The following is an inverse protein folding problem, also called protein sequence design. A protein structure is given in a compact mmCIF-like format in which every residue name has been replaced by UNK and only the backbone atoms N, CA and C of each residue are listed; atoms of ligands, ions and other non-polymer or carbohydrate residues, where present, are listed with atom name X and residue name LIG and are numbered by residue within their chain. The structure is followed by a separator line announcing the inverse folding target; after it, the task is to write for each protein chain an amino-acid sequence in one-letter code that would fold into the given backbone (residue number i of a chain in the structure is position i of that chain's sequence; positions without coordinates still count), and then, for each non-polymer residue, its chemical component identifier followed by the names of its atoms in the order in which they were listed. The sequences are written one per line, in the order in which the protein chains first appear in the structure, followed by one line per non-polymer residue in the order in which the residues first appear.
data_IF_549491784836
#
_entry.id   IF_549491784836
#
_cell.length_a   1.000
_cell.length_b   1.000
_cell.length_c   1.000
_cell.angle_alpha   90.00
_cell.angle_beta   90.00
_cell.angle_gamma   90.00
#
_symmetry.space_group_name_H-M   'P 1'
#
loop_
_entity.id
_entity.type
_entity.pdbx_description
1 polymer ?
#
# COMPACT_ATOMS: atom_id res chain seq x y z
N UNK A 1 -9.72 -21.39 -4.51
CA UNK A 1 -8.84 -20.77 -4.94
C UNK A 1 -7.46 -21.61 -5.23
N UNK A 2 -6.22 -21.18 -6.28
CA UNK A 2 -5.37 -21.98 -5.90
C UNK A 2 -4.48 -21.35 -4.63
N UNK A 3 -3.71 -22.16 -3.90
CA UNK A 3 -3.78 -21.63 -2.56
C UNK A 3 -1.67 -21.01 -2.79
N UNK A 4 -1.94 -19.94 -2.04
CA UNK A 4 -0.73 -19.51 -2.02
C UNK A 4 0.71 -20.17 -1.67
N UNK A 5 1.90 -20.37 -1.91
CA UNK A 5 3.05 -20.85 -1.18
C UNK A 5 3.87 -19.76 -0.17
N UNK A 6 3.54 -20.01 1.22
CA UNK A 6 3.97 -18.82 2.02
C UNK A 6 5.74 -19.08 1.78
N UNK A 7 6.79 -18.36 1.75
CA UNK A 7 7.85 -18.18 1.92
C UNK A 7 8.20 -16.72 2.38
N UNK A 8 9.96 -16.86 3.06
CA UNK A 8 10.38 -15.83 3.67
C UNK A 8 12.01 -15.58 3.23
N UNK A 9 12.53 -14.44 3.14
CA UNK A 9 13.53 -14.04 3.15
C UNK A 9 14.02 -13.15 4.06
N UNK A 10 15.19 -13.30 4.50
CA UNK A 10 16.60 -12.33 5.63
C UNK A 10 16.46 -11.19 4.53
N UNK A 11 15.92 -9.73 5.31
CA UNK A 11 16.28 -8.71 4.84
C UNK A 11 16.93 -7.66 5.79
N UNK A 12 17.86 -7.17 6.04
CA UNK A 12 18.16 -5.67 6.94
C UNK A 12 17.67 -6.49 8.54
N UNK A 13 18.05 -7.41 9.16
CA UNK A 13 17.06 -7.12 10.41
C UNK A 13 15.54 -7.62 10.76
N UNK A 14 14.96 -7.90 9.56
CA UNK A 14 13.86 -8.36 9.45
C UNK A 14 13.83 -9.40 8.59
N UNK A 15 13.06 -10.67 8.93
CA UNK A 15 12.72 -12.23 8.12
C UNK A 15 11.45 -11.74 7.44
N UNK A 16 11.29 -10.85 6.00
CA UNK A 16 9.88 -11.05 5.58
C UNK A 16 9.73 -12.22 4.90
N UNK A 17 8.27 -12.03 5.61
CA UNK A 17 7.24 -13.17 5.35
C UNK A 17 6.46 -12.81 3.72
N UNK A 18 6.32 -13.69 2.69
CA UNK A 18 5.09 -13.43 1.52
C UNK A 18 4.63 -14.62 0.80
N UNK A 19 3.51 -14.59 0.23
CA UNK A 19 2.94 -15.14 -0.59
C UNK A 19 3.31 -15.74 -1.57
N UNK A 20 3.37 -16.30 -2.61
CA UNK A 20 3.67 -16.17 -3.61
C UNK A 20 2.63 -17.52 -4.27
N UNK A 21 1.91 -17.23 -5.77
CA UNK A 21 1.42 -18.22 -7.22
C UNK A 21 2.05 -17.55 -7.64
N UNK A 22 2.49 -19.30 -8.31
CA UNK A 22 2.94 -19.11 -9.57
C UNK A 22 2.50 -19.02 -11.09
N UNK A 23 2.64 -17.95 -11.99
CA UNK A 23 2.03 -17.98 -13.21
C UNK A 23 2.13 -18.59 -14.11
N UNK A 24 1.63 -18.77 -14.96
CA UNK A 24 1.98 -19.80 -16.30
C UNK A 24 2.86 -18.86 -17.48
N UNK A 25 2.92 -17.26 -17.60
CA UNK A 25 3.03 -16.17 -18.16
C UNK A 25 4.32 -15.32 -17.50
N UNK A 26 4.97 -14.37 -18.06
CA UNK A 26 5.89 -13.50 -17.46
C UNK A 26 5.03 -12.19 -16.99
N UNK A 27 4.08 -12.30 -16.18
CA UNK A 27 2.81 -11.09 -15.58
C UNK A 27 2.88 -11.29 -14.48
N UNK A 28 2.99 -10.12 -13.42
CA UNK A 28 3.79 -9.98 -12.04
C UNK A 28 2.87 -9.14 -11.92
N UNK A 29 2.22 -9.40 -10.77
CA UNK A 29 1.26 -8.74 -9.53
C UNK A 29 2.01 -8.42 -7.86
N UNK A 30 1.88 -7.42 -7.52
CA UNK A 30 2.50 -7.26 -6.18
C UNK A 30 1.39 -6.98 -5.51
N UNK A 31 0.78 -6.99 -4.04
CA UNK A 31 0.12 -6.65 -3.28
C UNK A 31 0.92 -6.00 -2.33
N UNK A 32 0.85 -4.94 -1.91
CA UNK A 32 1.45 -3.97 -0.72
C UNK A 32 0.32 -3.39 0.05
N UNK A 33 0.23 -3.49 1.16
CA UNK A 33 -1.02 -3.11 2.66
C UNK A 33 -0.57 -2.24 3.05
N UNK A 34 -1.41 -1.65 3.28
CA UNK A 34 -1.24 -0.30 4.59
C UNK A 34 -0.63 -1.03 5.93
N UNK A 35 -0.25 0.72 6.51
CA UNK A 35 -0.19 0.87 7.62
C UNK A 35 -0.64 0.04 8.72
N UNK A 36 -0.52 -0.71 9.75
CA UNK A 36 -0.58 -1.72 10.60
C UNK A 36 -1.26 -3.57 10.67
N UNK A 37 -1.61 -3.21 9.12
CA UNK A 37 -2.32 -4.74 8.63
C UNK A 37 -0.96 -5.60 7.92
N UNK A 38 -2.24 -6.41 7.33
CA UNK A 38 -1.07 -7.31 6.18
C UNK A 38 -1.49 -7.77 4.99
N UNK A 39 -1.40 -8.83 4.52
CA UNK A 39 -1.45 -9.16 3.22
C UNK A 39 -2.95 -9.70 2.99
N UNK A 40 -3.14 -10.08 4.16
CA UNK A 40 -4.91 -10.78 4.07
C UNK A 40 -5.88 -9.16 3.69
N UNK A 41 -5.60 -8.40 4.03
CA UNK A 41 -6.60 -6.93 3.25
C UNK A 41 -6.83 -7.16 2.24
N UNK A 42 -5.98 -8.52 1.08
CA UNK A 42 -6.21 -7.74 -0.63
C UNK A 42 -7.20 -9.57 -1.28
N UNK A 43 -7.52 -10.54 0.30
CA UNK A 43 -8.00 -11.49 -0.14
C UNK A 43 -9.03 -11.71 -1.42
N UNK A 44 -9.96 -10.18 -1.49
CA UNK A 44 -11.24 -10.13 -2.42
C UNK A 44 -10.50 -10.11 -3.60
N UNK A 45 -9.24 -9.59 -3.91
CA UNK A 45 -8.27 -9.01 -5.36
C UNK A 45 -7.89 -10.11 -5.84
N UNK A 46 -7.41 -11.27 -4.71
CA UNK A 46 -6.45 -12.24 -5.32
C UNK A 46 -6.68 -13.10 -6.73
N UNK A 47 -8.58 -12.86 -6.09
CA UNK A 47 -9.28 -13.88 -7.53
C UNK A 47 -9.90 -13.20 -8.91
N UNK A 48 -8.85 -11.38 -9.15
CA UNK A 48 -8.92 -10.98 -10.41
C UNK A 48 -7.82 -11.68 -11.30
N UNK A 49 -6.91 -12.01 -10.86
CA UNK A 49 -5.86 -12.58 -11.46
C UNK A 49 -5.66 -13.97 -12.04
N UNK A 50 -6.01 -14.32 -13.37
CA UNK A 50 -6.36 -15.78 -13.37
C UNK A 50 -4.54 -16.54 -13.21
N UNK A 51 -4.87 -18.06 -13.99
CA UNK A 51 -3.31 -18.69 -13.79
C UNK A 51 -2.46 -18.04 -14.95
N UNK A 52 -2.49 -17.46 -15.68
CA UNK A 52 -1.27 -16.67 -15.92
C UNK A 52 -0.50 -15.65 -15.17
N UNK A 53 -0.92 -15.34 -13.99
CA UNK A 53 -0.29 -14.35 -13.63
C UNK A 53 0.37 -14.85 -12.16
N UNK A 54 2.10 -14.24 -12.27
CA UNK A 54 2.50 -14.41 -11.02
C UNK A 54 1.70 -13.63 -9.67
N UNK A 55 1.29 -14.07 -8.29
CA UNK A 55 1.00 -12.87 -7.72
C UNK A 55 1.98 -13.21 -6.35
N UNK A 56 2.35 -12.01 -5.76
CA UNK A 56 3.31 -12.32 -4.59
C UNK A 56 2.24 -11.14 -3.45
N UNK A 57 2.23 -11.47 -2.56
CA UNK A 57 1.75 -10.72 -1.59
C UNK A 57 2.37 -11.12 -0.13
N UNK A 58 2.64 -9.76 0.25
CA UNK A 58 3.72 -9.71 1.74
C UNK A 58 3.34 -9.05 2.64
N UNK A 59 3.98 -9.58 3.77
CA UNK A 59 3.95 -8.99 5.01
C UNK A 59 4.83 -7.84 5.24
N UNK A 60 4.54 -6.38 4.73
CA UNK A 60 5.63 -5.69 5.24
C UNK A 60 6.35 -5.72 6.57
N UNK A 61 7.82 -5.46 6.44
CA UNK A 61 8.83 -5.20 7.75
C UNK A 61 7.83 -5.17 8.55
N UNK A 62 8.23 -4.88 10.23
CA UNK A 62 7.29 -4.68 10.99
C UNK A 62 5.86 -5.22 11.36
N UNK A 63 4.84 -5.91 10.33
CA UNK A 63 3.76 -6.33 10.17
C UNK A 63 3.25 -7.51 10.26
N UNK A 64 2.23 -7.98 10.68
CA UNK A 64 2.10 -9.85 10.04
C UNK A 64 2.84 -11.12 11.09
N UNK A 65 3.37 -11.29 9.53
CA UNK A 65 4.08 -12.37 10.40
C UNK A 65 6.03 -11.62 10.02
N UNK A 66 6.10 -10.73 9.86
CA UNK A 66 7.64 -10.17 9.00
C UNK A 66 8.00 -9.08 9.85
N UNK A 67 8.68 -9.59 11.29
CA UNK A 67 8.38 -9.13 12.84
C UNK A 67 10.32 -8.65 12.61
N UNK A 68 10.39 -7.51 13.20
CA UNK A 68 11.64 -6.88 13.34
C UNK A 68 12.40 -7.15 14.02
N UNK A 69 13.92 -7.78 14.61
CA UNK A 69 15.00 -8.32 15.30
C UNK A 69 14.76 -7.24 16.19
N UNK A 70 14.91 -8.17 17.44
CA UNK A 70 15.22 -7.08 18.90
C UNK A 70 16.61 -5.74 18.65
N UNK A 71 15.50 -4.63 18.50
CA UNK A 71 16.71 -3.23 18.80
C UNK A 71 16.80 -2.55 17.28
N UNK A 72 16.18 -3.33 16.50
CA UNK A 72 15.69 -2.92 14.97
C UNK A 72 14.47 -1.92 15.15
N UNK A 73 14.28 -0.81 14.26
CA UNK A 73 13.18 0.09 14.04
C UNK A 73 12.72 0.19 12.94
N UNK A 74 11.52 0.42 12.28
CA UNK A 74 11.03 0.38 11.27
C UNK A 74 11.83 1.93 9.94
N UNK A 75 12.26 1.34 9.07
CA UNK A 75 12.82 2.25 8.17
C UNK A 75 12.04 1.94 7.06
N UNK A 76 11.13 2.96 6.29
CA UNK A 76 10.50 2.98 5.27
C UNK A 76 11.27 2.69 3.95
N UNK A 77 12.30 3.13 3.98
CA UNK A 77 12.95 2.81 2.54
C UNK A 77 13.56 1.28 2.81
N UNK A 78 13.66 0.79 3.70
CA UNK A 78 13.83 -0.94 3.94
C UNK A 78 13.43 -1.48 3.59
N UNK A 79 11.64 -0.92 3.19
CA UNK A 79 10.56 -1.83 1.99
C UNK A 79 10.85 -1.81 0.80
N UNK A 80 11.39 -0.38 0.25
CA UNK A 80 12.08 -0.32 -1.07
C UNK A 80 13.25 -1.98 -1.13
N UNK A 81 14.26 -1.66 -0.35
CA UNK A 81 14.90 -2.88 -0.37
C UNK A 81 14.12 -4.53 -0.24
N UNK A 82 13.51 -4.84 0.27
CA UNK A 82 12.37 -6.31 0.36
C UNK A 82 11.94 -6.24 -0.76
N UNK A 83 11.09 -5.08 -1.50
CA UNK A 83 10.31 -4.99 -2.65
C UNK A 83 11.54 -5.30 -3.98
N UNK A 84 12.87 -4.86 -3.78
CA UNK A 84 13.60 -5.09 -4.92
C UNK A 84 14.51 -6.40 -5.14
N UNK A 85 14.82 -6.78 -3.61
CA UNK A 85 15.09 -8.39 -3.37
C UNK A 85 14.38 -9.63 -3.80
N UNK A 86 12.51 -9.00 -4.04
CA UNK A 86 11.63 -10.01 -4.39
C UNK A 86 11.73 -9.94 -6.05
N UNK A 87 11.99 -8.47 -6.79
CA UNK A 87 12.10 -8.52 -8.18
C UNK A 87 13.68 -9.21 -8.49
N UNK A 88 15.06 -9.03 -8.05
CA UNK A 88 16.06 -9.75 -8.00
C UNK A 88 15.71 -11.23 -8.35
N UNK A 89 15.39 -11.81 -6.66
CA UNK A 89 14.76 -13.14 -6.86
C UNK A 89 14.23 -13.91 -7.95
N UNK A 90 13.07 -13.25 -8.35
CA UNK A 90 12.24 -14.24 -9.30
C UNK A 90 12.79 -12.92 -10.76
N UNK A 91 13.65 -12.85 -11.00
CA UNK A 91 14.05 -11.96 -12.05
C UNK A 91 12.89 -11.08 -12.89
N UNK A 92 12.30 -10.50 -12.10
CA UNK A 92 11.00 -9.87 -12.75
C UNK A 92 11.56 -8.52 -13.23
N UNK A 93 11.32 -8.83 -14.70
CA UNK A 93 11.47 -6.99 -15.41
C UNK A 93 10.62 -5.99 -15.18
N UNK A 94 9.46 -5.96 -14.95
CA UNK A 94 7.82 -5.60 -15.01
C UNK A 94 6.88 -6.19 -14.21
N UNK A 95 6.24 -5.46 -13.00
CA UNK A 95 5.35 -5.57 -12.37
C UNK A 95 4.74 -4.42 -12.05
N UNK A 96 2.66 -5.01 -12.38
CA UNK A 96 1.76 -4.51 -11.67
C UNK A 96 1.84 -4.51 -10.10
N UNK A 97 1.71 -2.99 -9.82
CA UNK A 97 1.94 -2.67 -8.13
C UNK A 97 0.32 -2.30 -7.88
N UNK A 98 0.12 -2.99 -6.96
CA UNK A 98 -1.12 -2.95 -6.35
C UNK A 98 -0.96 -2.59 -4.73
N UNK A 99 -1.06 -1.36 -4.37
CA UNK A 99 -0.81 -1.03 -3.22
C UNK A 99 -1.80 -0.03 -2.43
N UNK A 100 -2.60 -0.20 -1.38
CA UNK A 100 -3.42 0.41 -0.06
C UNK A 100 -2.66 1.47 0.96
N UNK A 101 -2.53 2.80 0.67
CA UNK A 101 -1.96 3.24 2.19
C UNK A 101 -0.92 3.69 1.88
N UNK A 102 0.10 3.39 2.99
CA UNK A 102 1.22 2.71 2.91
C UNK A 102 1.95 2.12 1.59
N UNK A 103 1.45 0.78 1.51
CA UNK A 103 1.90 0.02 0.12
C UNK A 103 1.47 1.23 -0.90
N UNK A 104 0.95 2.22 -1.24
CA UNK A 104 0.44 3.00 -2.61
C UNK A 104 2.01 3.86 -2.51
N UNK A 105 1.74 4.02 -1.38
CA UNK A 105 3.35 5.10 -1.46
C UNK A 105 4.46 4.12 -1.83
N UNK A 106 4.31 3.21 -1.27
CA UNK A 106 5.73 2.19 -1.62
C UNK A 106 5.87 2.06 -3.16
N UNK A 107 4.60 1.68 -3.26
CA UNK A 107 4.11 1.36 -5.53
C UNK A 107 5.06 2.56 -6.36
N UNK A 108 4.54 3.90 -5.07
CA UNK A 108 4.93 5.18 -5.83
C UNK A 108 6.89 5.38 -5.68
N UNK A 109 6.97 5.13 -5.17
CA UNK A 109 8.47 5.14 -4.79
C UNK A 109 9.03 3.92 -5.82
N UNK A 110 8.98 2.92 -5.69
CA UNK A 110 9.11 1.94 -6.89
C UNK A 110 9.18 2.34 -8.11
N UNK A 111 8.08 3.26 -8.73
CA UNK A 111 7.97 4.14 -9.55
C UNK A 111 8.37 5.21 -9.96
N UNK A 112 8.85 5.83 -8.74
CA UNK A 112 9.39 7.14 -8.92
C UNK A 112 11.20 6.29 -9.11
N UNK A 113 12.05 5.77 -8.40
CA UNK A 113 13.89 5.47 -8.20
C UNK A 113 13.73 4.22 -9.09
N UNK A 114 12.74 3.69 -9.63
CA UNK A 114 12.80 1.98 -10.71
C UNK A 114 11.66 1.99 -11.97
N UNK A 115 11.63 2.99 -12.68
CA UNK A 115 10.74 3.51 -13.39
C UNK A 115 10.54 2.38 -14.53
N UNK A 116 11.72 1.50 -14.66
CA UNK A 116 11.25 0.68 -15.69
C UNK A 116 10.87 -0.91 -15.24
N UNK A 117 10.79 -1.22 -13.64
CA UNK A 117 10.33 -1.89 -13.38
C UNK A 117 8.47 -2.13 -12.89
N UNK A 118 8.40 -0.59 -12.86
CA UNK A 118 6.53 -1.00 -12.86
C UNK A 118 6.11 -0.45 -14.37
N UNK A 119 5.00 -1.49 -14.11
CA UNK A 119 3.86 -1.74 -15.82
C UNK A 119 3.09 -0.89 -15.15
N UNK A 120 2.12 -0.88 -14.19
CA UNK A 120 1.36 -0.07 -13.93
C UNK A 120 0.75 -0.10 -12.49
N UNK A 121 0.40 1.32 -11.71
CA UNK A 121 -0.11 0.98 -10.37
C UNK A 121 -1.71 1.13 -10.11
N UNK A 122 -2.22 0.58 -9.08
CA UNK A 122 -3.64 0.27 -8.37
C UNK A 122 -3.48 0.96 -6.95
N UNK A 123 -3.57 2.30 -6.54
CA UNK A 123 -2.66 3.08 -5.38
C UNK A 123 -4.43 3.37 -4.83
N UNK A 124 -4.43 2.18 -3.90
CA UNK A 124 -5.75 2.69 -3.08
C UNK A 124 -5.41 3.46 -1.72
N UNK A 125 -6.61 4.76 -1.78
CA UNK A 125 -6.37 5.09 -0.16
C UNK A 125 -4.91 5.57 0.12
N UNK A 126 -4.47 6.42 -1.16
CA UNK A 126 -3.00 7.06 -0.45
C UNK A 126 -3.07 8.45 -1.14
N UNK A 127 -1.62 9.16 -0.47
CA UNK A 127 -1.49 10.20 -0.66
C UNK A 127 -0.74 9.99 -1.87
N UNK A 128 -0.38 11.31 -2.22
CA UNK A 128 1.04 11.63 -3.23
C UNK A 128 2.03 11.62 -2.58
N UNK A 129 3.25 10.48 -3.13
CA UNK A 129 4.65 11.02 -2.45
C UNK A 129 5.31 12.47 -3.00
N UNK A 130 4.90 12.94 -4.03
CA UNK A 130 5.64 14.59 -4.65
C UNK A 130 4.43 15.90 -4.32
N UNK A 131 5.05 16.26 -3.80
CA UNK A 131 4.81 17.48 -3.15
C UNK A 131 4.81 18.24 -2.14
N UNK A 132 4.75 19.60 -2.12
CA UNK A 132 5.05 20.20 -0.83
C UNK A 132 4.28 20.38 0.59
N UNK A 133 5.12 20.10 1.92
CA UNK A 133 4.08 19.69 3.01
C UNK A 133 3.61 21.36 3.31
N UNK A 134 2.53 21.49 3.73
CA UNK A 134 2.23 22.77 4.19
C UNK A 134 2.96 23.05 5.54
N UNK A 135 2.94 24.46 5.84
CA UNK A 135 3.75 24.52 7.36
C UNK A 135 2.86 23.86 8.48
N UNK A 136 1.33 23.80 8.58
CA UNK A 136 0.25 22.96 9.34
C UNK A 136 0.98 21.56 9.43
N UNK A 137 1.28 20.78 7.84
CA UNK A 137 1.21 19.81 8.27
C UNK A 137 2.62 19.05 9.11
N UNK A 138 3.29 20.17 8.79
CA UNK A 138 5.40 19.75 9.13
C UNK A 138 4.96 20.08 10.93
N UNK A 139 4.30 21.28 10.69
CA UNK A 139 4.08 21.33 12.26
C UNK A 139 3.50 19.93 13.13
N UNK A 140 2.35 19.60 12.32
CA UNK A 140 1.18 18.36 12.61
C UNK A 140 2.43 16.72 12.84
N UNK A 141 3.10 16.85 12.28
CA UNK A 141 3.55 15.67 12.00
C UNK A 141 5.11 15.50 13.03
N UNK A 142 5.70 16.60 13.78
CA UNK A 142 6.19 17.25 14.84
C UNK A 142 5.69 16.88 15.80
N UNK A 143 4.71 16.84 16.09
CA UNK A 143 3.62 16.56 17.24
C UNK A 143 3.42 15.90 17.41
N UNK A 144 3.28 14.98 16.36
CA UNK A 144 2.26 13.44 16.51
C UNK A 144 3.10 12.57 17.23
N UNK A 145 4.40 12.89 17.31
CA UNK A 145 5.23 11.32 18.45
C UNK A 145 4.83 11.82 19.87
N UNK A 146 4.45 12.91 20.31
CA UNK A 146 3.92 13.17 21.69
C UNK A 146 2.56 12.72 21.93
N UNK A 147 1.75 13.22 21.46
CA UNK A 147 0.70 13.04 21.29
C UNK A 147 0.86 10.99 21.04
N UNK A 148 0.65 10.51 20.25
CA UNK A 148 0.65 9.40 19.88
C UNK A 148 1.88 8.34 21.48
N UNK A 149 2.55 9.04 21.88
CA UNK A 149 3.38 8.72 23.34
C UNK A 149 2.28 8.78 24.36
N UNK A 150 0.78 9.87 24.25
CA UNK A 150 0.55 10.13 26.10
C UNK A 150 -1.06 9.01 25.72
N UNK A 151 -1.06 8.51 24.28
CA UNK A 151 -2.55 8.30 24.14
C UNK A 151 -2.36 6.78 24.40
N UNK A 152 -3.52 5.83 25.61
CA UNK A 152 -3.48 5.04 25.80
C UNK A 152 -3.38 3.80 24.65
N UNK A 153 -2.87 2.68 24.52
CA UNK A 153 -2.50 1.98 23.43
C UNK A 153 -3.95 1.61 22.57
N UNK A 154 -4.58 0.65 23.83
CA UNK A 154 -5.79 0.02 23.21
C UNK A 154 -7.13 0.75 22.82
N UNK A 155 -6.66 2.55 23.55
CA UNK A 155 -7.60 3.32 22.80
C UNK A 155 -6.98 3.84 21.48
N UNK A 156 -5.99 4.02 21.25
CA UNK A 156 -5.28 4.56 20.15
C UNK A 156 -5.55 3.38 18.94
N UNK A 157 -4.99 2.21 18.86
CA UNK A 157 -5.63 1.10 17.76
C UNK A 157 -7.11 0.95 17.77
N UNK A 158 -8.15 0.86 18.54
CA UNK A 158 -9.56 1.27 18.13
C UNK A 158 -9.97 2.22 17.93
N UNK A 159 -9.84 3.50 18.27
CA UNK A 159 -9.97 4.29 17.27
C UNK A 159 -9.35 4.74 16.11
N UNK A 160 -8.36 4.23 15.99
CA UNK A 160 -7.63 4.07 14.57
C UNK A 160 -8.16 2.72 13.32
N UNK A 161 -8.45 1.99 14.02
CA UNK A 161 -9.09 0.86 13.22
C UNK A 161 -11.29 1.76 13.19
N UNK A 162 -11.90 2.09 14.00
CA UNK A 162 -13.02 2.95 13.92
C UNK A 162 -13.06 3.63 12.38
N UNK A 163 -11.99 4.89 12.28
CA UNK A 163 -11.58 5.74 12.21
C UNK A 163 -11.28 5.21 10.27
N UNK A 164 -10.86 3.76 9.92
CA UNK A 164 -9.88 3.01 9.03
C UNK A 164 -11.33 2.32 7.90
N UNK A 165 -11.84 2.10 8.37
CA UNK A 165 -13.18 1.81 7.74
C UNK A 165 -14.59 1.62 8.38
N UNK A 166 -15.84 1.60 7.18
CA UNK A 166 -17.64 1.57 7.48
C UNK A 166 -17.57 0.36 8.36
N UNK A 167 -17.25 -0.91 7.13
CA UNK A 167 -17.75 -1.98 8.25
C UNK A 167 -17.32 -2.53 8.69
N UNK A 168 -17.66 -3.09 10.16
CA UNK A 168 -17.62 -3.82 11.49
C UNK A 168 -16.61 -4.97 11.03
N UNK A 169 -16.99 -5.78 10.26
CA UNK A 169 -16.05 -6.89 10.03
C UNK A 169 -14.55 -6.67 9.43
N UNK A 170 -14.38 -5.60 8.65
CA UNK A 170 -13.60 -4.77 8.44
C UNK A 170 -12.56 -4.08 9.68
N UNK A 171 -13.34 -3.25 10.50
CA UNK A 171 -12.69 -2.93 11.68
C UNK A 171 -12.35 -3.40 12.68
N UNK A 172 -13.10 -4.98 12.59
CA UNK A 172 -12.22 -5.84 13.45
C UNK A 172 -11.26 -6.21 13.03
N UNK A 173 -11.26 -6.41 11.70
CA UNK A 173 -9.47 -7.03 11.34
C UNK A 173 -8.46 -6.16 11.25
N UNK A 174 -8.70 -4.96 11.51
CA UNK A 174 -7.70 -3.71 11.55
C UNK A 174 -7.25 -3.42 13.04
N UNK A 175 -8.37 -3.66 13.48
CA UNK A 175 -8.17 -3.86 15.10
C UNK A 175 -7.37 -5.03 15.45
N UNK A 176 -7.55 -6.33 14.81
CA UNK A 176 -6.49 -7.51 15.07
C UNK A 176 -5.66 -7.09 15.08
N UNK A 177 -5.17 -6.69 13.81
CA UNK A 177 -3.74 -6.31 13.39
C UNK A 177 -2.62 -5.30 13.77
N UNK A 178 -3.68 -4.32 14.68
CA UNK A 178 -3.17 -3.24 15.24
C UNK A 178 -2.83 -4.33 16.32
N UNK A 179 -3.03 -4.51 17.11
CA UNK A 179 -2.70 -5.47 18.18
C UNK A 179 -1.67 -6.21 18.21
N UNK A 180 -1.20 -6.94 16.91
CA UNK A 180 -0.05 -7.53 17.08
C UNK A 180 1.09 -6.78 16.76
N UNK A 181 0.97 -5.39 16.79
CA UNK A 181 2.22 -4.85 16.86
C UNK A 181 2.22 -3.98 18.51
N UNK A 182 3.49 -3.52 18.81
CA UNK A 182 3.70 -3.19 20.15
C UNK A 182 3.51 -1.63 19.59
N UNK A 183 3.32 -0.91 20.45
CA UNK A 183 2.86 0.97 19.90
C UNK A 183 3.98 1.85 19.59
N UNK A 184 5.49 1.36 19.90
CA UNK A 184 6.59 1.92 19.82
C UNK A 184 6.73 1.56 17.99
N UNK A 185 6.03 0.29 17.62
CA UNK A 185 6.48 0.05 16.22
C UNK A 185 5.33 0.32 15.40
N UNK A 186 3.96 0.79 15.94
CA UNK A 186 3.06 1.67 15.36
C UNK A 186 3.29 2.88 15.11
N UNK A 187 3.71 3.14 15.81
CA UNK A 187 3.76 4.52 16.06
C UNK A 187 4.99 4.84 15.42
N UNK A 188 6.30 4.09 14.92
CA UNK A 188 7.38 4.29 14.07
C UNK A 188 6.67 4.20 12.88
N UNK A 189 6.00 3.31 12.28
CA UNK A 189 5.25 3.12 11.20
C UNK A 189 4.63 4.53 10.73
N UNK A 190 4.09 5.09 11.30
CA UNK A 190 2.90 6.15 10.98
C UNK A 190 3.89 7.10 10.78
N UNK A 191 5.40 7.52 11.23
CA UNK A 191 5.80 8.56 11.61
C UNK A 191 6.95 8.46 10.11
N UNK A 192 7.18 7.25 10.06
CA UNK A 192 8.25 7.11 9.16
C UNK A 192 7.62 7.50 7.45
N UNK A 193 6.49 6.40 7.81
CA UNK A 193 5.92 6.63 6.22
C UNK A 193 4.79 8.35 5.64
N UNK A 194 5.22 9.27 7.01
CA UNK A 194 4.54 10.10 6.40
C UNK A 194 5.69 11.55 6.44
N UNK A 195 6.94 11.00 6.85
CA UNK A 195 8.60 11.65 6.56
C UNK A 195 9.46 11.26 5.75
N UNK A 196 9.41 9.53 5.50
CA UNK A 196 10.10 9.38 4.59
C UNK A 196 10.01 8.97 3.01
N UNK A 197 8.61 9.35 2.25
CA UNK A 197 7.79 8.85 1.01
C UNK A 197 7.90 10.41 0.54
N UNK A 198 8.31 11.20 1.26
CA UNK A 198 7.76 12.59 0.16
C UNK A 198 9.32 13.56 -0.32
N UNK A 199 9.02 13.55 -1.35
CA UNK A 199 9.50 14.29 -2.62
C UNK A 199 9.27 15.68 -2.66
N UNK A 200 9.77 16.66 -2.29
CA UNK A 200 9.66 18.38 -3.21
C UNK A 200 9.28 18.50 -4.29
N UNK A 201 9.27 17.55 -5.10
CA UNK A 201 9.23 17.66 -6.75
C UNK A 201 7.17 17.41 -7.05
N UNK A 202 6.91 18.81 -7.10
CA UNK A 202 5.29 18.80 -7.67
C UNK A 202 5.44 18.92 -9.15
N UNK A 203 6.39 18.87 -9.50
CA UNK A 203 6.10 18.89 -11.55
C UNK A 203 6.34 17.58 -12.11
N UNK A 204 7.12 16.24 -10.61
CA UNK A 204 7.09 14.58 -11.47
C UNK A 204 5.54 14.37 -11.67
N UNK A 205 6.00 13.50 -13.30
CA UNK A 205 4.56 12.75 -13.30
C UNK A 205 5.17 11.70 -13.17
N UNK A 206 3.60 10.32 -13.08
CA UNK A 206 4.32 9.01 -13.23
C UNK A 206 4.20 8.55 -14.98
N UNK A 207 5.01 7.98 -15.08
CA UNK A 207 5.41 7.28 -17.33
C UNK A 207 4.05 6.54 -16.94
N UNK A 208 3.85 5.45 -16.02
CA UNK A 208 3.04 4.29 -15.61
C UNK A 208 1.71 4.83 -15.81
N UNK A 209 0.57 3.93 -16.21
CA UNK A 209 -0.51 3.91 -16.22
C UNK A 209 -1.08 4.26 -14.41
N UNK A 210 -1.66 5.07 -14.00
CA UNK A 210 -2.55 5.12 -12.61
C UNK A 210 -3.44 4.80 -12.39
N UNK A 211 -4.23 3.95 -11.91
CA UNK A 211 -5.49 4.10 -11.23
C UNK A 211 -5.50 4.20 -9.64
N UNK A 212 -6.33 5.76 -9.36
CA UNK A 212 -6.31 5.72 -7.65
C UNK A 212 -7.75 5.69 -7.74
N UNK A 213 -8.09 4.62 -6.38
CA UNK A 213 -9.01 4.79 -6.07
C UNK A 213 -9.10 5.19 -4.33
N UNK A 214 -10.01 5.91 -4.39
CA UNK A 214 -10.10 6.90 -2.89
C UNK A 214 -11.46 6.80 -2.23
N UNK A 215 -11.85 5.93 -1.00
CA UNK A 215 -13.61 6.04 -0.36
C UNK A 215 -14.12 7.38 0.26
N UNK A 216 -14.76 7.45 -0.40
CA UNK A 216 -15.83 8.48 0.02
C UNK A 216 -15.94 9.41 1.45
N UNK A 217 -15.62 8.35 2.02
CA UNK A 217 -15.61 8.59 3.26
C UNK A 217 -14.37 8.81 4.38
N UNK A 218 -13.46 8.52 3.44
CA UNK A 218 -11.78 8.35 4.23
C UNK A 218 -11.84 9.83 4.39
N UNK A 219 -11.22 9.96 5.58
CA UNK A 219 -10.92 11.21 6.45
C UNK A 219 -9.53 11.16 7.47
N UNK A 220 -8.67 10.21 6.54
CA UNK A 220 -7.28 9.86 6.89
C UNK A 220 -6.15 11.03 6.12
N UNK A 221 -5.65 11.98 7.20
CA UNK A 221 -4.83 12.94 6.25
C UNK A 221 -5.62 13.89 5.35
N UNK A 222 -4.57 14.16 4.47
CA UNK A 222 -5.39 15.10 3.08
C UNK A 222 -5.77 14.01 1.89
N UNK A 223 -5.83 12.48 2.15
CA UNK A 223 -6.14 11.76 1.16
C UNK A 223 -7.05 12.49 0.11
N UNK A 224 -8.81 12.30 0.21
CA UNK A 224 -9.27 13.00 -0.65
C UNK A 224 -9.18 14.63 -0.64
N UNK A 225 -8.38 15.28 -0.01
CA UNK A 225 -8.08 16.64 -0.93
C UNK A 225 -7.35 16.10 -2.24
N UNK A 226 -6.38 15.65 -2.15
CA UNK A 226 -4.85 15.55 -2.88
C UNK A 226 -5.48 14.99 -4.07
N UNK A 227 -6.35 13.73 -3.62
CA UNK A 227 -6.60 12.88 -5.31
C UNK A 227 -7.49 13.45 -6.31
N UNK A 228 -8.19 14.75 -6.39
CA UNK A 228 -8.93 15.40 -7.40
C UNK A 228 -7.82 16.17 -8.36
N UNK A 229 -7.17 16.89 -7.44
CA UNK A 229 -6.11 17.61 -8.02
C UNK A 229 -4.86 16.72 -8.65
N UNK A 230 -4.46 15.51 -8.16
CA UNK A 230 -3.97 15.02 -8.70
C UNK A 230 -4.28 14.01 -10.06
N UNK A 231 -5.23 13.70 -10.28
CA UNK A 231 -6.05 13.50 -11.52
C UNK A 231 -5.80 14.51 -12.42
N UNK A 232 -5.97 16.28 -12.39
CA UNK A 232 -5.92 17.03 -13.15
C UNK A 232 -4.52 16.92 -13.49
N UNK A 233 -3.68 17.23 -12.56
CA UNK A 233 -2.19 17.42 -12.81
C UNK A 233 -1.27 16.17 -13.62
N UNK A 234 -1.80 15.08 -13.45
CA UNK A 234 -1.04 13.93 -13.81
C UNK A 234 -1.87 13.30 -15.08
N UNK A 235 -1.53 13.19 -16.08
CA UNK A 235 -2.30 12.69 -17.57
C UNK A 235 -2.56 11.16 -17.43
N UNK A 236 -1.43 10.49 -16.82
CA UNK A 236 -1.82 8.96 -16.38
C UNK A 236 -2.30 8.42 -15.42
N UNK A 237 -3.11 9.21 -14.34
CA UNK A 237 -3.40 9.46 -13.49
C UNK A 237 -5.16 9.14 -13.91
N UNK A 238 -6.03 8.22 -13.49
CA UNK A 238 -7.50 8.00 -13.30
C UNK A 238 -7.96 8.08 -12.08
N UNK A 239 -8.30 8.76 -11.09
CA UNK A 239 -9.26 8.96 -10.17
C UNK A 239 -11.12 7.56 -10.34
N UNK A 240 -11.15 7.19 -9.23
CA UNK A 240 -12.27 6.81 -9.09
C UNK A 240 -12.86 6.95 -7.48
N UNK A 241 -13.85 7.31 -7.29
CA UNK A 241 -14.24 7.44 -5.69
C UNK A 241 -15.47 5.85 -5.39
N UNK A 242 -14.85 5.41 -4.01
CA UNK A 242 -15.30 4.34 -4.26
C UNK A 242 -16.50 4.87 -2.87
N UNK A 243 -17.71 4.23 -3.19
CA UNK A 243 -18.85 4.74 -2.50
C UNK A 243 -18.79 3.71 -1.16
N UNK A 244 -19.41 4.51 -0.02
CA UNK A 244 -19.67 3.78 1.05
C UNK A 244 -18.51 3.04 1.47
N UNK A 245 -17.42 3.70 1.04
CA UNK A 245 -16.12 3.19 1.63
C UNK A 245 -14.98 4.39 2.21
N UNK A 246 -14.80 3.92 3.59
CA UNK A 246 -13.48 5.05 4.13
C UNK A 246 -11.98 4.61 3.51
N UNK A 247 -10.79 4.83 4.59
CA UNK A 247 -9.51 3.89 4.15
C UNK A 247 -9.36 2.81 3.72
N UNK A 248 -10.05 2.24 3.70
CA UNK A 248 -9.47 0.25 3.92
C UNK A 248 -11.43 0.15 2.58
N UNK A 249 -11.16 0.97 1.59
CA UNK A 249 -12.13 0.96 0.44
C UNK A 249 -11.85 -0.46 -0.61
N UNK A 250 -11.39 -0.55 -0.58
CA UNK A 250 -10.33 -2.49 -0.94
C UNK A 250 -11.71 -3.93 -0.36
N UNK A 251 -12.09 -2.86 1.17
CA UNK A 251 -12.12 -4.33 1.94
C UNK A 251 -13.68 -3.96 2.39
N UNK A 252 -14.07 -1.97 2.42
CA UNK A 252 -15.18 -1.62 2.16
C UNK A 252 -16.53 -2.25 1.78
N UNK A 253 -15.40 -2.00 0.21
CA UNK A 253 -16.46 -2.11 -1.07
C UNK A 253 -15.80 -3.02 -2.03
N UNK A 254 -15.39 -4.38 -1.74
CA UNK A 254 -14.81 -4.98 -2.46
C UNK A 254 -15.36 -4.66 -4.10
N UNK A 255 -16.33 -5.08 -4.36
CA UNK A 255 -17.40 -5.08 -5.33
C UNK A 255 -16.79 -4.04 -6.23
N UNK A 256 -16.83 -3.26 -6.00
CA UNK A 256 -16.65 -1.94 -7.01
C UNK A 256 -15.11 -1.44 -6.98
N UNK A 257 -14.41 -2.06 -6.04
CA UNK A 257 -12.89 -2.03 -6.35
C UNK A 257 -12.10 -2.91 -7.14
N UNK A 258 -12.93 -4.25 -7.04
CA UNK A 258 -12.59 -5.13 -8.13
C UNK A 258 -12.80 -4.26 -9.50
N UNK A 259 -13.64 -4.27 -9.71
CA UNK A 259 -14.69 -3.68 -11.15
C UNK A 259 -13.45 -2.32 -11.79
N UNK A 260 -13.47 -1.22 -10.79
CA UNK A 260 -12.20 -0.49 -11.36
C UNK A 260 -10.89 -1.13 -11.56
N UNK A 261 -10.79 -2.02 -11.01
CA UNK A 261 -9.48 -2.53 -11.46
C UNK A 261 -9.50 -3.69 -12.36
N UNK A 262 -10.59 -4.32 -12.74
CA UNK A 262 -10.75 -5.15 -13.55
C UNK A 262 -10.59 -4.40 -15.16
N UNK A 263 -11.59 -3.12 -15.14
CA UNK A 263 -11.73 -2.11 -16.36
C UNK A 263 -10.10 -1.40 -16.47
N UNK A 264 -9.52 -1.17 -16.08
CA UNK A 264 -8.21 -0.15 -15.70
C UNK A 264 -7.19 -1.43 -16.19
N UNK A 265 -7.16 -2.93 -15.80
CA UNK A 265 -6.24 -3.64 -16.36
C UNK A 265 -6.43 -4.09 -18.22
N UNK A 266 -8.18 -4.37 -18.03
CA UNK A 266 -8.58 -4.36 -19.63
C UNK A 266 -7.86 -3.22 -20.46
N UNK A 267 -8.09 -2.46 -19.80
CA UNK A 267 -7.96 -0.56 -20.83
C UNK A 267 -6.13 -0.72 -21.26
N UNK A 268 -5.35 -1.62 -20.32
CA UNK A 268 -3.73 -1.02 -20.62
C UNK A 268 -3.20 -2.33 -20.82
N UNK A 269 -3.91 -3.78 -21.23
CA UNK A 269 -3.85 -4.34 -21.22
C UNK A 269 -2.71 -4.50 -22.72
N UNK A 270 -1.13 -4.55 -22.96
CA UNK A 270 -0.72 -4.14 -24.18
C UNK A 270 -0.61 -5.54 -25.09
N UNK A 271 -1.34 -5.36 -26.20
CA UNK A 271 -1.28 -6.59 -26.94
C UNK A 271 0.05 -7.19 -27.05
N UNK A 272 -0.44 -8.50 -27.01
CA UNK A 272 0.83 -9.94 -27.13
C UNK A 272 1.32 -9.37 -29.13
N UNK A 273 2.62 -9.11 -28.91
CA UNK A 273 3.25 -8.89 -30.15
C UNK A 273 2.94 -10.22 -30.93
N UNK A 274 2.58 -10.40 -31.19
CA UNK A 274 2.28 -12.15 -32.07
C UNK A 274 3.60 -12.65 -33.04
#
# INVERSE_FOLDING_TARGET
METMEHLTFPNLGCTVHYWYRKGSENKWVFFLHGAGVDHAMFEAQFGLFDSTYHIIAWDARGHGLSKLEPGKKFVFCDMISDCRKLFDRYSINRAILIGQSMGGNLAQEMAYQYSSLVDRMVLIDCARNTGKLTGGEKLALKSARLLFALYPWETLIRQSAEACANSESVRKYIYDCFRQLDKQTFVEVILNMAGSCLHEDSAYRFRQPVLLLCGEDDRLGNIRKVAGPWEQEDPNCTLHMVQHASHNSNQDNPTQVNQWITDFLKLHETPLLS
#
